data_IF_376142326333
#
_entry.id   IF_376142326333
#
_cell.length_a   1.000
_cell.length_b   1.000
_cell.length_c   1.000
_cell.angle_alpha   90.00
_cell.angle_beta   90.00
_cell.angle_gamma   90.00
#
_symmetry.space_group_name_H-M   'P 1'
#
loop_
_entity.id
_entity.type
_entity.pdbx_description
1 polymer ?
#
# COMPACT_ATOMS: atom_id res chain seq x y z
N UNK A 1 -11.15 10.89 19.60
CA UNK A 1 -10.16 10.69 18.40
C UNK A 1 -8.79 10.36 19.29
N UNK A 2 -8.72 9.45 19.10
CA UNK A 2 -7.56 8.50 19.75
C UNK A 2 -6.51 9.20 18.17
N UNK A 3 -5.76 9.98 18.06
CA UNK A 3 -4.89 10.21 16.88
C UNK A 3 -3.73 9.47 17.42
N UNK A 4 -3.19 8.05 17.27
CA UNK A 4 -2.25 6.99 16.81
C UNK A 4 -1.19 8.52 17.77
N UNK A 5 -0.42 8.20 18.01
CA UNK A 5 0.42 9.26 18.87
C UNK A 5 2.17 8.56 17.78
N UNK A 6 2.00 7.78 17.57
CA UNK A 6 3.47 6.77 16.98
C UNK A 6 3.83 7.28 15.25
N UNK A 7 4.41 7.78 14.88
CA UNK A 7 4.85 8.14 13.70
C UNK A 7 5.05 6.80 12.93
N UNK A 8 3.43 6.64 11.64
CA UNK A 8 3.18 5.52 11.00
C UNK A 8 4.71 4.91 10.61
N UNK A 9 5.07 3.61 10.87
CA UNK A 9 6.10 2.99 10.33
C UNK A 9 5.92 3.38 8.49
N UNK A 10 7.35 3.32 7.98
CA UNK A 10 7.39 3.75 6.53
C UNK A 10 6.92 2.77 6.05
N UNK A 11 6.68 1.14 6.66
CA UNK A 11 5.83 0.15 5.58
C UNK A 11 4.19 0.48 5.49
N UNK A 12 3.74 0.80 6.94
CA UNK A 12 2.06 1.60 7.11
C UNK A 12 2.03 2.61 5.82
N UNK A 13 2.99 3.25 6.20
CA UNK A 13 2.54 4.57 4.96
C UNK A 13 2.78 3.87 3.13
N UNK A 14 3.89 3.25 2.98
CA UNK A 14 3.67 2.55 1.86
C UNK A 14 2.41 1.80 1.48
N UNK A 15 1.64 0.84 2.32
CA UNK A 15 0.81 -0.04 2.35
C UNK A 15 -0.74 1.13 1.97
N UNK A 16 -0.41 2.08 2.50
CA UNK A 16 -1.58 3.29 2.78
C UNK A 16 -1.80 4.12 1.13
N UNK A 17 -0.84 4.14 0.51
CA UNK A 17 -0.16 4.31 -0.47
C UNK A 17 -0.45 3.73 -1.79
N UNK A 18 -0.43 2.42 -1.37
CA UNK A 18 -0.44 1.40 -2.43
C UNK A 18 -2.18 1.27 -2.50
N UNK A 19 -2.61 1.31 -1.23
CA UNK A 19 -4.27 1.47 -1.42
C UNK A 19 -5.13 2.42 -2.25
N UNK A 20 -4.15 3.61 -1.58
CA UNK A 20 -5.13 5.03 -2.65
C UNK A 20 -4.93 4.48 -4.07
N UNK A 21 -4.16 4.48 -4.61
CA UNK A 21 -3.53 4.61 -5.90
C UNK A 21 -4.20 2.60 -6.41
N UNK A 22 -4.62 2.16 -5.59
CA UNK A 22 -5.10 0.68 -5.98
C UNK A 22 -6.56 1.22 -6.59
N UNK A 23 -6.94 2.27 -5.47
CA UNK A 23 -8.45 2.21 -5.24
C UNK A 23 -8.37 3.72 -6.83
N UNK A 24 -7.52 4.66 -6.88
CA UNK A 24 -7.85 5.38 -8.10
C UNK A 24 -7.89 4.66 -9.21
N UNK A 25 -6.89 2.98 -9.70
CA UNK A 25 -7.26 2.38 -10.74
C UNK A 25 -8.45 1.08 -10.58
N UNK A 26 -9.15 1.75 -9.78
CA UNK A 26 -10.18 0.52 -9.66
C UNK A 26 -9.76 -0.99 -9.38
N UNK A 27 -8.61 -0.87 -8.65
CA UNK A 27 -8.92 -2.58 -8.26
C UNK A 27 -7.33 -3.25 -9.23
N UNK A 28 -7.06 -2.15 -9.90
CA UNK A 28 -6.28 -2.99 -11.22
C UNK A 28 -4.93 -2.92 -11.06
N UNK A 29 -4.82 -4.19 -10.26
CA UNK A 29 -2.93 -4.36 -9.59
C UNK A 29 -2.00 -4.05 -11.16
N UNK A 30 -2.09 -4.03 -12.22
CA UNK A 30 -0.97 -3.82 -13.38
C UNK A 30 -0.96 -2.17 -13.19
N UNK A 31 -2.06 -1.41 -13.09
CA UNK A 31 -2.01 -0.25 -13.75
C UNK A 31 -1.63 0.48 -12.42
N UNK A 32 -1.45 0.17 -11.10
CA UNK A 32 -0.82 0.73 -9.91
C UNK A 32 0.06 0.21 -9.65
N UNK A 33 0.82 -1.02 -9.93
CA UNK A 33 2.00 -1.55 -10.20
C UNK A 33 3.00 -0.22 -10.95
N UNK A 34 2.31 0.02 -12.78
CA UNK A 34 2.83 0.88 -13.32
C UNK A 34 3.37 2.66 -12.51
N UNK A 35 1.78 3.05 -11.83
CA UNK A 35 2.12 3.76 -11.39
C UNK A 35 3.39 4.26 -10.11
N UNK A 36 2.93 3.83 -9.68
CA UNK A 36 4.18 3.23 -8.44
C UNK A 36 5.01 3.24 -8.63
N UNK A 37 5.81 2.55 -10.17
CA UNK A 37 6.77 2.25 -9.97
C UNK A 37 7.60 1.06 -9.97
N UNK A 38 6.67 0.17 -9.81
CA UNK A 38 7.07 -0.93 -9.31
C UNK A 38 6.57 -2.37 -10.38
N UNK A 39 7.49 -3.23 -10.33
CA UNK A 39 6.85 -4.63 -10.67
C UNK A 39 5.35 -5.21 -10.02
N UNK A 40 4.35 -5.47 -10.91
CA UNK A 40 3.10 -6.54 -10.52
C UNK A 40 3.74 -7.06 -9.51
N UNK A 41 4.56 -8.31 -9.70
CA UNK A 41 4.67 -9.31 -8.84
C UNK A 41 5.20 -8.53 -7.13
N UNK A 42 6.24 -7.56 -7.31
CA UNK A 42 6.53 -6.88 -5.97
C UNK A 42 4.99 -6.37 -5.40
N UNK A 43 4.18 -5.80 -6.25
CA UNK A 43 2.97 -4.90 -5.41
C UNK A 43 2.01 -5.95 -4.93
N UNK A 44 2.03 -7.09 -5.72
CA UNK A 44 1.21 -8.67 -5.14
C UNK A 44 1.76 -9.06 -3.80
N UNK A 45 3.10 -9.25 -3.90
CA UNK A 45 4.16 -9.74 -2.34
C UNK A 45 3.64 -8.76 -1.07
N UNK A 46 3.77 -7.22 -1.61
CA UNK A 46 3.30 -6.36 -0.32
C UNK A 46 1.48 -6.19 -0.36
N UNK A 47 0.71 -6.87 -1.20
CA UNK A 47 -1.02 -6.98 -0.77
C UNK A 47 -0.28 -8.04 0.35
N UNK A 48 0.14 -9.26 -0.50
CA UNK A 48 0.21 -10.25 0.45
C UNK A 48 0.53 -10.53 2.04
N UNK A 49 1.32 -9.76 2.16
CA UNK A 49 1.89 -9.37 3.63
C UNK A 49 0.79 -7.83 4.36
N UNK A 50 -0.48 -8.10 4.55
CA UNK A 50 -0.67 -7.53 5.17
C UNK A 50 -0.07 -6.44 6.36
N UNK A 51 -0.14 -5.26 6.56
CA UNK A 51 0.37 -4.63 7.83
C UNK A 51 0.31 -5.21 8.86
N UNK A 52 0.79 -6.23 9.82
CA UNK A 52 0.39 -6.13 11.37
C UNK A 52 0.10 -5.24 11.92
N UNK A 53 -1.06 -5.38 12.14
CA UNK A 53 -1.83 -4.27 12.95
C UNK A 53 -0.74 -4.38 14.17
N UNK A 54 0.17 -3.91 14.74
CA UNK A 54 0.33 -4.05 16.24
C UNK A 54 -0.36 -2.85 16.92
#
# INVERSE_FOLDING_TARGET
LEIETDPPSVNRLEWEHIQKVLLEHDGNISATARALGMHRRTLQRKLSKKPARK
#
